data_IF_662559530975
#
_entry.id   IF_662559530975
#
_cell.length_a   1.000
_cell.length_b   1.000
_cell.length_c   1.000
_cell.angle_alpha   90.00
_cell.angle_beta   90.00
_cell.angle_gamma   90.00
#
_symmetry.space_group_name_H-M   'P 1'
#
loop_
_entity.id
_entity.type
_entity.pdbx_description
1 polymer ?
#
# COMPACT_ATOMS: atom_id res chain seq x y z
N UNK A 1 13.76 3.08 -11.76
CA UNK A 1 12.70 2.70 -11.26
C UNK A 1 12.71 4.24 -10.23
N UNK A 2 11.24 4.85 -9.63
CA UNK A 2 11.61 5.73 -8.83
C UNK A 2 9.68 6.15 -8.52
N UNK A 3 9.85 7.26 -7.65
CA UNK A 3 8.51 7.77 -7.38
C UNK A 3 8.06 9.56 -7.44
N UNK A 4 6.90 9.64 -7.83
CA UNK A 4 7.10 10.93 -8.42
C UNK A 4 5.51 11.39 -7.63
N UNK A 5 5.33 12.16 -6.73
CA UNK A 5 4.39 13.04 -5.86
C UNK A 5 3.61 13.86 -6.72
N UNK A 6 2.63 13.68 -7.35
CA UNK A 6 1.90 14.96 -7.66
C UNK A 6 1.09 15.63 -7.02
N UNK A 7 1.52 16.98 -6.11
CA UNK A 7 0.19 17.82 -5.83
C UNK A 7 -1.25 18.03 -6.61
N UNK A 8 -2.26 17.66 -5.60
CA UNK A 8 -3.35 18.04 -6.20
C UNK A 8 -4.05 19.31 -5.55
N UNK A 9 -5.32 19.64 -5.97
CA UNK A 9 -6.30 20.82 -5.06
C UNK A 9 -5.88 20.46 -3.61
N UNK A 10 -6.29 19.10 -2.94
CA UNK A 10 -6.28 18.84 -1.96
C UNK A 10 -4.57 18.60 -1.51
N UNK A 11 -3.67 18.57 -0.97
CA UNK A 11 -2.51 18.36 -0.34
C UNK A 11 -2.20 17.26 0.29
N UNK A 12 -3.18 17.01 0.87
CA UNK A 12 -3.34 15.51 1.83
C UNK A 12 -3.62 14.59 0.67
N UNK A 13 -3.87 14.47 -0.73
CA UNK A 13 -4.51 13.49 -1.22
C UNK A 13 -3.37 13.92 -2.92
N UNK A 14 -2.18 13.72 -2.98
CA UNK A 14 -1.50 13.81 -4.33
C UNK A 14 -1.77 12.44 -4.83
N UNK A 15 -1.76 12.65 -6.41
CA UNK A 15 -1.73 11.34 -7.06
C UNK A 15 -0.15 10.73 -6.89
N UNK A 16 0.01 9.07 -6.75
CA UNK A 16 1.16 8.65 -6.72
C UNK A 16 1.28 8.04 -7.83
N UNK A 17 2.87 8.70 -8.82
CA UNK A 17 3.47 8.34 -9.96
C UNK A 17 4.85 6.97 -9.93
N UNK A 18 4.18 6.14 -10.46
CA UNK A 18 5.64 5.08 -9.95
C UNK A 18 6.06 4.17 -11.42
N UNK A 19 7.61 4.57 -11.46
CA UNK A 19 7.64 3.88 -12.75
C UNK A 19 8.05 2.68 -12.37
N UNK A 20 8.01 1.20 -12.81
CA UNK A 20 8.35 0.07 -12.46
C UNK A 20 8.99 -0.36 -13.96
N UNK A 21 9.99 -1.48 -13.65
CA UNK A 21 10.34 -2.23 -14.62
C UNK A 21 10.21 -3.94 -14.53
N UNK A 22 10.27 -4.31 -15.55
CA UNK A 22 10.37 -5.86 -15.61
C UNK A 22 11.59 -6.83 -14.39
N UNK A 23 11.36 -7.25 -13.85
CA UNK A 23 12.53 -8.14 -12.94
C UNK A 23 13.11 -9.33 -14.32
N UNK A 24 12.52 -9.52 -15.45
CA UNK A 24 13.36 -10.46 -16.52
C UNK A 24 14.66 -9.89 -17.05
N UNK A 25 15.64 -10.91 -17.17
CA UNK A 25 16.93 -10.13 -18.10
C UNK A 25 16.41 -10.39 -19.13
N UNK A 26 16.07 -11.14 -19.89
CA UNK A 26 15.47 -11.19 -21.14
C UNK A 26 14.40 -10.74 -22.04
N UNK A 27 13.64 -10.17 -20.54
CA UNK A 27 12.34 -9.31 -21.09
C UNK A 27 12.74 -7.78 -20.67
N UNK A 28 12.98 -6.99 -21.14
CA UNK A 28 12.78 -5.14 -20.90
C UNK A 28 11.82 -4.79 -21.15
N UNK A 29 11.16 -4.15 -20.02
CA UNK A 29 10.14 -3.22 -20.10
C UNK A 29 10.02 -2.28 -19.07
N UNK A 30 8.96 -0.98 -19.56
CA UNK A 30 8.60 -0.09 -18.41
C UNK A 30 7.72 -0.44 -18.44
N UNK A 31 7.40 0.48 -17.31
CA UNK A 31 5.51 0.96 -16.83
C UNK A 31 5.50 2.06 -16.08
N UNK A 32 4.41 2.50 -16.63
CA UNK A 32 3.87 4.14 -15.47
C UNK A 32 2.68 3.58 -14.64
N UNK A 33 3.07 3.39 -13.77
CA UNK A 33 1.41 3.50 -12.74
C UNK A 33 1.03 4.82 -11.84
N UNK A 34 -0.66 4.88 -11.91
CA UNK A 34 -0.63 6.08 -11.53
C UNK A 34 -1.55 5.45 -10.19
N UNK A 35 -1.31 5.95 -8.65
CA UNK A 35 -1.82 5.38 -7.58
C UNK A 35 -2.64 6.86 -6.92
N UNK A 36 -4.15 6.04 -6.16
CA UNK A 36 -4.67 7.50 -6.01
C UNK A 36 -4.06 7.34 -3.83
N UNK A 37 -4.29 8.23 -3.29
CA UNK A 37 -3.96 8.14 -1.67
C UNK A 37 -5.21 7.45 -1.27
N UNK A 38 -6.31 7.41 -1.72
CA UNK A 38 -8.10 7.14 -1.25
C UNK A 38 -7.54 5.66 -1.68
N UNK A 39 -7.12 5.05 -2.83
CA UNK A 39 -7.10 3.14 -2.91
C UNK A 39 -6.00 3.09 -1.89
N UNK A 40 -4.96 3.62 -1.83
CA UNK A 40 -3.82 3.34 -0.85
C UNK A 40 -4.79 3.32 0.77
N UNK A 41 -5.34 4.47 1.11
CA UNK A 41 -5.87 4.18 2.32
C UNK A 41 -6.81 3.57 2.76
N UNK A 42 -7.82 2.55 1.26
CA UNK A 42 -8.38 1.36 1.57
C UNK A 42 -8.11 0.20 1.20
N UNK A 43 -6.81 0.31 1.25
CA UNK A 43 -6.03 -1.60 1.22
C UNK A 43 -5.55 -0.68 2.83
N UNK A 44 -5.09 0.04 2.90
CA UNK A 44 -4.38 -0.35 4.74
C UNK A 44 -5.51 -0.34 5.37
N UNK A 45 -6.93 0.24 5.68
CA UNK A 45 -8.58 0.03 6.10
C UNK A 45 -8.78 -1.43 5.79
N UNK A 46 -8.22 -2.31 4.84
CA UNK A 46 -8.72 -3.42 4.44
C UNK A 46 -8.21 -4.56 5.19
N UNK A 47 -8.44 -6.15 5.02
CA UNK A 47 -7.43 -6.95 5.79
C UNK A 47 -6.07 -7.22 5.87
N UNK A 48 -5.61 -7.28 6.51
CA UNK A 48 -3.88 -7.83 7.04
C UNK A 48 -3.41 -9.19 6.62
N UNK A 49 -2.66 -9.45 6.02
CA UNK A 49 -2.05 -10.52 5.50
C UNK A 49 -1.14 -11.33 6.72
N UNK A 50 -1.61 -12.59 6.73
CA UNK A 50 -1.66 -13.60 7.68
C UNK A 50 -0.79 -15.13 7.47
N UNK A 51 -0.41 -15.57 8.16
CA UNK A 51 0.92 -16.59 7.99
C UNK A 51 0.84 -17.22 9.38
N UNK A 52 0.52 -18.31 9.66
CA UNK A 52 0.68 -18.95 11.17
C UNK A 52 2.27 -19.79 11.06
N UNK A 53 3.15 -19.80 10.06
CA UNK A 53 4.35 -20.23 10.26
C UNK A 53 5.11 -19.98 9.04
N UNK A 54 6.23 -19.76 9.22
CA UNK A 54 7.39 -19.92 8.12
C UNK A 54 7.16 -20.99 6.84
N UNK A 55 6.40 -21.75 7.18
CA UNK A 55 6.38 -22.63 5.51
C UNK A 55 4.28 -22.17 5.50
N UNK A 56 3.63 -22.35 5.70
CA UNK A 56 2.47 -21.63 5.75
C UNK A 56 1.99 -20.67 4.66
N UNK A 57 1.11 -20.64 3.56
CA UNK A 57 0.58 -19.62 2.28
C UNK A 57 0.17 -18.11 3.47
N UNK A 58 0.54 -17.22 2.55
CA UNK A 58 0.20 -15.64 3.23
C UNK A 58 -1.77 -16.03 2.95
N UNK A 59 -2.59 -15.87 3.96
CA UNK A 59 -4.00 -15.97 3.93
C UNK A 59 -4.68 -14.44 3.94
N UNK A 60 -5.54 -14.22 4.05
CA UNK A 60 -6.64 -12.70 4.83
C UNK A 60 -6.38 -13.33 6.31
N UNK A 61 -5.61 -12.27 7.37
CA UNK A 61 -6.25 -12.49 8.70
C UNK A 61 -7.95 -12.75 9.17
N UNK A 62 -8.25 -13.63 9.57
CA UNK A 62 -9.86 -13.99 9.67
C UNK A 62 -10.00 -13.30 11.26
N UNK A 63 -8.98 -13.36 12.07
CA UNK A 63 -9.05 -13.55 14.16
C UNK A 63 -9.98 -11.63 13.50
N UNK A 64 -10.21 -11.49 15.05
CA UNK A 64 -10.75 -9.95 15.31
C UNK A 64 -9.58 -9.13 14.84
N UNK A 65 -9.66 -8.34 14.62
CA UNK A 65 -8.57 -7.01 14.75
C UNK A 65 -8.55 -6.02 16.43
N UNK A 66 -7.48 -6.35 16.61
CA UNK A 66 -7.21 -5.11 17.94
C UNK A 66 -7.57 -3.99 18.09
N UNK A 67 -7.87 -3.27 19.17
CA UNK A 67 -9.15 -1.85 19.23
C UNK A 67 -7.75 -1.24 20.25
N UNK A 68 -7.15 0.03 19.63
CA UNK A 68 -7.08 0.48 18.34
C UNK A 68 -6.81 -0.35 17.33
N UNK A 69 -6.94 -0.04 15.99
CA UNK A 69 -6.93 -0.97 14.47
C UNK A 69 -5.12 -0.30 14.61
N UNK A 70 -4.45 -1.51 14.56
CA UNK A 70 -2.93 -1.06 14.20
C UNK A 70 -2.51 -0.28 12.95
N UNK A 71 -1.95 0.61 12.87
CA UNK A 71 -1.71 1.33 12.03
C UNK A 71 -2.52 2.97 11.90
N UNK A 72 -3.66 2.94 13.18
CA UNK A 72 -4.56 4.29 13.04
C UNK A 72 -3.69 5.05 14.09
N UNK A 73 -3.67 6.41 13.91
CA UNK A 73 -2.92 7.62 14.24
C UNK A 73 -4.00 8.04 15.69
N UNK A 74 -3.53 7.44 16.62
CA UNK A 74 -4.62 8.94 18.25
C UNK A 74 -4.43 10.16 17.65
N UNK A 75 -5.55 10.52 17.29
CA UNK A 75 -5.99 12.23 17.19
C UNK A 75 -5.46 13.08 18.19
N UNK A 76 -4.56 12.38 19.46
CA UNK A 76 -3.79 13.36 20.92
C UNK A 76 -2.16 13.63 20.24
N UNK A 77 -1.70 13.48 19.39
CA UNK A 77 -0.51 13.95 18.98
C UNK A 77 -0.38 14.89 17.83
N UNK A 78 -0.97 15.40 17.75
CA UNK A 78 -0.88 16.72 16.71
C UNK A 78 -1.40 17.88 17.67
#
# INVERSE_FOLDING_TARGET
EDIFLLSTRDEWNPLVYGVFTTTSSVFKGSAVCVYSMAEIRAVFNGPYAHKESADHRWVQYEGRIPYPRPGTVSGSLI
#
